data_IF_702847445493
#
_entry.id   IF_702847445493
#
_cell.length_a   1.000
_cell.length_b   1.000
_cell.length_c   1.000
_cell.angle_alpha   90.00
_cell.angle_beta   90.00
_cell.angle_gamma   90.00
#
_symmetry.space_group_name_H-M   'P 1'
#
loop_
_entity.id
_entity.type
_entity.pdbx_description
1 polymer ?
#
# COMPACT_ATOMS: atom_id res chain seq x y z
N UNK A 1 -14.94 5.78 -19.40
CA UNK A 1 -14.55 3.59 -18.62
C UNK A 1 -14.62 3.05 -19.75
N UNK A 2 -13.41 1.66 -19.68
CA UNK A 2 -13.33 0.63 -20.45
C UNK A 2 -13.11 -0.63 -19.61
N UNK A 3 -13.46 -2.06 -20.62
CA UNK A 3 -12.56 -3.10 -19.74
C UNK A 3 -13.59 -3.77 -18.93
N UNK A 4 -14.90 -2.92 -18.08
CA UNK A 4 -15.74 -3.47 -17.54
C UNK A 4 -16.79 -4.23 -17.59
N UNK A 5 -17.72 -4.56 -17.06
CA UNK A 5 -19.37 -4.36 -17.18
C UNK A 5 -20.34 -3.66 -17.05
N UNK A 6 -19.88 -2.55 -16.52
CA UNK A 6 -20.86 -1.83 -16.10
C UNK A 6 -19.95 0.06 -17.23
N UNK A 7 -19.31 -0.62 -18.08
CA UNK A 7 -18.50 0.66 -18.95
C UNK A 7 -19.56 1.13 -19.85
N UNK A 8 -20.40 0.98 -20.66
CA UNK A 8 -21.70 1.15 -21.25
C UNK A 8 -22.54 1.89 -20.64
N UNK A 9 -23.06 1.53 -19.08
CA UNK A 9 -23.97 2.60 -19.19
C UNK A 9 -22.88 3.42 -17.99
N UNK A 10 -21.86 3.44 -17.60
CA UNK A 10 -21.28 4.64 -16.72
C UNK A 10 -20.90 5.65 -17.87
N UNK A 11 -20.43 5.43 -19.12
CA UNK A 11 -20.21 6.14 -20.35
C UNK A 11 -21.87 6.67 -21.11
N UNK A 12 -22.95 6.18 -20.72
CA UNK A 12 -23.81 7.50 -21.33
C UNK A 12 -24.08 8.23 -20.41
N UNK A 13 -24.31 7.69 -19.26
CA UNK A 13 -24.13 8.80 -17.83
C UNK A 13 -23.32 9.74 -18.25
N UNK A 14 -21.82 9.52 -18.59
CA UNK A 14 -20.92 10.54 -18.45
C UNK A 14 -21.14 11.82 -19.40
N UNK A 15 -21.45 10.99 -20.85
CA UNK A 15 -22.34 11.77 -21.92
C UNK A 15 -23.22 12.76 -21.64
N UNK A 16 -23.87 12.35 -20.48
CA UNK A 16 -25.20 13.72 -19.64
C UNK A 16 -24.31 14.53 -19.57
N UNK A 17 -23.68 14.09 -18.39
CA UNK A 17 -22.77 15.47 -18.02
C UNK A 17 -21.97 16.72 -18.79
N UNK A 18 -21.10 15.55 -19.78
CA UNK A 18 -20.28 16.34 -21.14
C UNK A 18 -21.31 17.28 -21.56
N UNK A 19 -22.64 16.57 -21.86
CA UNK A 19 -23.58 17.72 -22.76
C UNK A 19 -24.48 18.90 -21.66
N UNK A 20 -24.26 18.68 -20.61
CA UNK A 20 -24.66 19.48 -19.65
C UNK A 20 -23.68 20.65 -19.49
N UNK A 21 -22.72 20.25 -19.32
CA UNK A 21 -21.24 20.71 -19.08
C UNK A 21 -20.96 22.06 -20.71
N UNK A 22 -21.02 21.39 -21.50
CA UNK A 22 -21.20 22.26 -22.78
C UNK A 22 -22.26 23.31 -22.61
N UNK A 23 -23.32 23.03 -22.91
CA UNK A 23 -24.24 24.27 -22.49
C UNK A 23 -23.87 25.03 -21.38
N UNK A 24 -23.92 25.02 -20.45
CA UNK A 24 -22.90 25.51 -19.04
C UNK A 24 -22.19 26.65 -19.50
N UNK A 25 -20.68 25.89 -20.52
CA UNK A 25 -19.92 26.50 -20.95
C UNK A 25 -20.06 27.69 -21.88
N UNK A 26 -20.79 27.27 -22.99
CA UNK A 26 -21.82 28.21 -23.83
C UNK A 26 -22.26 29.43 -23.11
N UNK A 27 -23.25 29.34 -22.24
CA UNK A 27 -23.93 30.37 -21.54
C UNK A 27 -23.14 31.19 -20.91
N UNK A 28 -22.04 30.88 -19.90
CA UNK A 28 -21.00 31.56 -19.41
C UNK A 28 -20.26 31.78 -20.34
N UNK A 29 -20.15 31.71 -21.50
CA UNK A 29 -19.04 32.36 -22.31
C UNK A 29 -17.81 32.20 -22.00
N UNK A 30 -17.42 30.55 -21.12
CA UNK A 30 -16.50 30.14 -20.57
C UNK A 30 -15.73 29.10 -22.34
N UNK A 31 -14.83 28.91 -22.40
CA UNK A 31 -13.38 27.92 -23.16
C UNK A 31 -13.99 26.46 -22.76
N UNK A 32 -14.51 25.63 -23.94
CA UNK A 32 -14.82 24.06 -23.41
C UNK A 32 -13.78 23.22 -24.36
N UNK A 33 -13.33 22.41 -24.24
CA UNK A 33 -12.76 20.89 -24.62
C UNK A 33 -13.57 19.61 -24.21
N UNK A 34 -14.06 19.17 -25.38
CA UNK A 34 -14.72 17.50 -25.25
C UNK A 34 -13.94 16.80 -25.11
N UNK A 35 -13.15 16.36 -24.40
CA UNK A 35 -12.31 15.31 -24.05
C UNK A 35 -12.76 13.85 -23.93
N UNK A 36 -14.21 13.79 -23.81
CA UNK A 36 -14.98 12.47 -23.32
C UNK A 36 -14.77 11.77 -25.29
N UNK A 37 -15.73 12.38 -25.91
CA UNK A 37 -15.84 11.88 -27.19
C UNK A 37 -14.45 11.13 -27.88
N UNK A 38 -13.29 12.30 -28.05
CA UNK A 38 -12.11 11.51 -28.48
C UNK A 38 -11.78 10.65 -27.50
N UNK A 39 -11.46 10.35 -26.11
CA UNK A 39 -11.02 9.54 -25.28
C UNK A 39 -11.75 8.20 -25.61
N UNK A 40 -13.03 8.34 -25.39
CA UNK A 40 -13.79 7.07 -25.72
C UNK A 40 -13.28 6.59 -27.18
N UNK A 41 -13.35 7.74 -28.19
CA UNK A 41 -13.26 6.55 -29.40
C UNK A 41 -11.55 6.02 -29.88
N UNK A 42 -10.51 6.28 -28.56
CA UNK A 42 -9.49 6.06 -28.21
C UNK A 42 -9.42 4.51 -27.79
N UNK A 43 -10.16 4.44 -26.68
CA UNK A 43 -10.07 3.24 -25.84
C UNK A 43 -11.31 2.28 -26.56
N UNK A 44 -12.07 2.70 -27.48
CA UNK A 44 -13.04 2.10 -28.50
C UNK A 44 -12.12 1.15 -29.66
N UNK A 45 -11.24 1.58 -29.70
CA UNK A 45 -10.34 1.26 -31.04
C UNK A 45 -8.84 0.59 -30.89
N UNK A 46 -8.15 0.50 -29.50
CA UNK A 46 -7.38 -0.05 -29.15
C UNK A 46 -7.17 -1.38 -28.79
N UNK A 47 -6.74 -2.28 -28.83
CA UNK A 47 -5.90 -3.91 -28.34
C UNK A 47 -5.57 -3.84 -27.11
N UNK A 48 -4.69 -2.48 -26.44
CA UNK A 48 -3.98 -2.59 -25.40
C UNK A 48 -5.13 -1.26 -24.72
N UNK A 49 -5.66 -1.85 -22.97
CA UNK A 49 -6.27 -0.64 -22.24
C UNK A 49 -5.68 0.59 -22.01
N UNK A 50 -6.06 1.63 -22.11
CA UNK A 50 -5.60 3.00 -21.49
C UNK A 50 -5.76 3.43 -20.39
N UNK A 51 -6.21 2.26 -19.35
CA UNK A 51 -6.78 2.32 -17.87
C UNK A 51 -6.07 1.47 -17.17
N UNK A 52 -5.80 1.86 -16.24
CA UNK A 52 -5.42 0.77 -14.47
C UNK A 52 -6.17 -0.27 -14.20
N UNK A 53 -7.55 0.04 -14.18
CA UNK A 53 -8.69 -0.46 -13.60
C UNK A 53 -9.88 0.02 -14.36
N UNK A 54 -9.92 0.14 -15.67
CA UNK A 54 -11.38 0.76 -16.25
C UNK A 54 -12.24 2.21 -15.77
N UNK A 55 -11.12 2.93 -15.45
CA UNK A 55 -11.33 4.49 -14.94
C UNK A 55 -10.47 5.19 -14.90
N UNK A 56 -8.96 4.89 -14.41
CA UNK A 56 -8.10 5.79 -14.40
C UNK A 56 -6.99 5.67 -15.58
N UNK A 57 -6.44 6.73 -15.84
CA UNK A 57 -6.21 6.50 -17.17
C UNK A 57 -4.29 5.64 -16.84
N UNK A 58 -3.82 5.11 -17.47
CA UNK A 58 -2.48 4.23 -16.97
C UNK A 58 -1.67 5.52 -17.89
N UNK A 59 -0.69 5.44 -18.49
CA UNK A 59 1.11 6.45 -18.80
C UNK A 59 0.17 6.16 -19.80
N UNK A 60 -0.14 5.80 -21.09
CA UNK A 60 -1.00 5.87 -22.30
C UNK A 60 -1.67 6.51 -22.43
N UNK A 61 -2.66 6.21 -21.75
CA UNK A 61 -3.89 6.93 -21.09
C UNK A 61 -3.74 8.54 -21.39
N UNK A 62 -2.64 9.06 -20.62
CA UNK A 62 -2.42 10.36 -20.45
C UNK A 62 -1.60 10.67 -21.45
N UNK A 63 -0.81 10.59 -22.15
CA UNK A 63 -0.35 10.59 -23.27
C UNK A 63 -1.37 11.08 -23.98
N UNK A 64 -2.19 10.22 -24.46
CA UNK A 64 -3.52 10.55 -25.19
C UNK A 64 -3.93 11.37 -24.69
N UNK A 65 -4.83 11.70 -23.85
CA UNK A 65 -5.02 12.57 -22.96
C UNK A 65 -4.61 13.53 -22.77
N UNK A 66 -3.08 14.01 -23.00
CA UNK A 66 -3.02 14.95 -22.96
C UNK A 66 -2.68 15.84 -24.26
N UNK A 67 -2.51 14.74 -25.11
CA UNK A 67 -2.66 15.65 -27.05
C UNK A 67 -3.93 15.63 -27.27
N UNK A 68 -5.12 15.15 -26.83
CA UNK A 68 -6.69 15.55 -26.95
C UNK A 68 -6.55 17.16 -26.54
N UNK A 69 -6.07 17.15 -25.47
CA UNK A 69 -6.39 18.19 -24.15
C UNK A 69 -5.55 19.21 -25.14
N UNK A 70 -4.59 19.42 -25.70
CA UNK A 70 -3.82 20.45 -25.64
C UNK A 70 -4.07 20.54 -27.25
N UNK A 71 -4.49 19.89 -28.11
CA UNK A 71 -5.27 20.02 -29.66
C UNK A 71 -6.53 20.77 -29.34
N UNK A 72 -6.95 21.15 -28.87
CA UNK A 72 -8.69 21.25 -27.84
C UNK A 72 -8.37 22.58 -27.60
N UNK A 73 -7.32 22.90 -26.85
CA UNK A 73 -7.09 24.15 -26.29
C UNK A 73 -6.11 24.57 -27.11
N UNK A 74 -5.28 24.79 -28.08
CA UNK A 74 -4.07 25.70 -29.00
C UNK A 74 -4.93 25.34 -30.27
N UNK A 75 -5.71 24.40 -30.12
CA UNK A 75 -5.88 24.22 -31.99
C UNK A 75 -4.94 23.61 -32.78
N UNK A 76 -3.76 23.10 -32.37
CA UNK A 76 -2.70 22.71 -33.26
C UNK A 76 -2.60 21.27 -32.64
N UNK A 77 -1.90 20.77 -33.72
CA UNK A 77 -1.36 19.09 -33.59
C UNK A 77 -0.21 19.01 -31.65
N UNK A 78 -0.71 18.36 -31.58
CA UNK A 78 0.39 17.83 -30.07
C UNK A 78 1.73 18.01 -30.37
N UNK A 79 2.91 18.31 -29.82
CA UNK A 79 4.13 18.14 -30.23
C UNK A 79 4.46 16.92 -29.38
N UNK A 80 5.81 15.79 -29.75
CA UNK A 80 6.17 14.98 -29.28
C UNK A 80 6.68 15.46 -27.77
N UNK A 81 5.74 14.54 -26.72
CA UNK A 81 6.82 14.45 -25.38
C UNK A 81 7.85 15.03 -25.26
N UNK A 82 8.57 15.76 -24.24
CA UNK A 82 9.96 15.74 -24.06
C UNK A 82 9.85 14.62 -23.00
N UNK A 83 10.27 13.74 -22.76
CA UNK A 83 10.38 12.93 -21.66
C UNK A 83 11.49 13.75 -20.18
N UNK A 84 12.45 14.16 -20.57
CA UNK A 84 12.94 14.97 -19.40
C UNK A 84 12.29 15.68 -18.94
N UNK A 85 11.42 16.68 -19.27
CA UNK A 85 10.77 17.96 -19.14
C UNK A 85 9.37 17.11 -18.12
N UNK A 86 8.91 15.84 -19.13
CA UNK A 86 7.98 15.29 -18.31
C UNK A 86 8.05 14.69 -16.54
N UNK A 87 9.13 13.90 -16.52
CA UNK A 87 9.80 13.39 -15.62
C UNK A 87 10.63 14.49 -14.22
N UNK A 88 10.42 15.61 -15.12
CA UNK A 88 10.56 16.88 -14.24
C UNK A 88 9.22 17.05 -13.83
N UNK A 89 8.00 17.86 -14.20
CA UNK A 89 6.86 18.17 -13.99
C UNK A 89 6.69 16.76 -13.24
N UNK A 90 6.70 15.60 -13.34
CA UNK A 90 6.11 14.33 -12.34
C UNK A 90 7.02 14.82 -11.16
N UNK A 91 8.22 14.92 -10.80
CA UNK A 91 8.84 15.08 -9.57
C UNK A 91 8.32 16.65 -9.05
N UNK A 92 8.26 17.32 -9.86
CA UNK A 92 7.65 18.19 -8.74
C UNK A 92 6.02 18.59 -8.55
N UNK A 93 5.16 17.85 -9.12
CA UNK A 93 3.96 17.39 -8.63
C UNK A 93 3.46 17.27 -7.41
N UNK A 94 4.73 16.00 -7.49
CA UNK A 94 4.80 14.74 -6.03
C UNK A 94 5.28 16.12 -4.76
N UNK A 95 6.02 16.94 -5.47
CA UNK A 95 6.08 18.05 -3.90
C UNK A 95 5.08 18.59 -3.57
N UNK A 96 4.75 19.27 -4.89
CA UNK A 96 3.58 20.24 -4.69
C UNK A 96 2.31 19.39 -4.17
N UNK A 97 1.90 18.11 -4.35
CA UNK A 97 0.76 17.59 -3.80
C UNK A 97 1.14 17.32 -2.33
N UNK A 98 2.25 16.43 -2.21
CA UNK A 98 1.74 16.38 -0.59
C UNK A 98 2.39 17.74 0.08
N UNK A 99 2.03 19.20 -0.51
CA UNK A 99 2.27 20.34 0.11
C UNK A 99 0.77 20.70 0.35
N UNK A 100 0.10 19.72 -0.16
CA UNK A 100 -1.81 20.11 0.01
C UNK A 100 -2.44 18.68 0.58
N UNK A 101 -1.98 17.58 0.33
CA UNK A 101 -2.57 16.00 0.65
C UNK A 101 -1.38 15.53 1.38
N UNK A 102 -0.58 16.04 2.39
CA UNK A 102 0.34 15.11 3.17
C UNK A 102 0.19 13.77 3.45
N UNK A 103 1.22 12.81 3.17
CA UNK A 103 0.51 11.48 3.90
C UNK A 103 0.93 12.07 5.72
N UNK A 104 0.83 11.47 6.62
CA UNK A 104 0.75 11.10 8.39
C UNK A 104 0.13 12.68 8.77
N UNK A 105 -0.93 12.83 8.33
CA UNK A 105 -1.46 14.33 8.87
C UNK A 105 -1.88 14.03 10.32
N UNK A 106 -1.65 13.14 10.83
CA UNK A 106 -2.08 12.67 12.43
C UNK A 106 -0.58 13.31 12.61
N UNK A 107 0.40 13.41 12.38
CA UNK A 107 1.84 13.93 12.80
C UNK A 107 1.78 15.55 12.58
N UNK A 108 1.37 15.69 11.50
CA UNK A 108 0.68 17.17 11.37
C UNK A 108 -0.14 18.14 12.71
N UNK A 109 -1.05 17.49 12.50
CA UNK A 109 -2.03 18.36 13.46
C UNK A 109 -3.13 17.29 14.22
N UNK A 110 -2.61 16.24 14.57
CA UNK A 110 -3.20 15.02 15.03
C UNK A 110 -2.44 14.54 16.22
N UNK A 111 -3.05 13.67 17.07
CA UNK A 111 -2.30 13.43 18.49
C UNK A 111 -1.02 12.53 18.52
N UNK A 112 -0.18 12.65 17.20
CA UNK A 112 0.71 12.22 16.88
C UNK A 112 1.73 13.47 16.93
N UNK A 113 1.56 14.25 17.29
CA UNK A 113 2.27 15.62 16.78
C UNK A 113 2.85 16.11 18.49
N UNK A 114 4.93 15.83 18.11
CA UNK A 114 5.53 16.02 19.12
C UNK A 114 5.51 15.14 20.37
N UNK A 115 4.20 14.31 20.65
CA UNK A 115 4.12 13.80 21.54
C UNK A 115 4.57 12.28 21.79
N UNK A 116 5.32 11.83 20.44
CA UNK A 116 5.65 10.30 20.45
C UNK A 116 7.07 10.68 20.44
N UNK A 117 7.76 11.39 20.86
CA UNK A 117 9.24 11.58 20.54
C UNK A 117 9.85 11.46 18.81
N UNK A 118 8.50 12.07 18.26
CA UNK A 118 8.86 12.08 16.39
C UNK A 118 8.77 13.04 15.78
N UNK A 119 9.53 13.38 14.71
CA UNK A 119 9.44 14.97 14.47
C UNK A 119 7.95 15.58 14.53
N UNK A 120 8.00 16.79 14.32
CA UNK A 120 7.22 17.91 13.75
C UNK A 120 6.77 18.43 12.65
N UNK A 121 5.93 17.75 11.85
CA UNK A 121 5.65 17.44 10.32
C UNK A 121 5.50 19.07 9.52
N UNK A 122 5.09 19.77 10.38
CA UNK A 122 4.31 21.07 10.28
C UNK A 122 5.44 22.16 9.42
N UNK A 123 6.62 22.24 10.35
CA UNK A 123 7.63 22.84 9.38
C UNK A 123 7.90 22.45 7.93
N UNK A 124 7.25 21.20 7.71
CA UNK A 124 7.84 20.47 6.62
C UNK A 124 6.78 21.24 4.95
N UNK A 125 5.87 21.40 5.47
CA UNK A 125 4.46 22.99 4.82
C UNK A 125 5.44 23.79 4.22
N UNK A 126 6.85 24.34 4.63
CA UNK A 126 7.11 25.43 3.47
C UNK A 126 8.27 24.54 2.70
N UNK A 127 9.01 23.54 3.53
CA UNK A 127 9.87 22.93 2.93
C UNK A 127 9.17 22.51 1.63
N UNK A 128 8.12 21.86 1.09
CA UNK A 128 7.51 21.93 0.10
C UNK A 128 7.38 22.82 -0.88
N UNK A 129 6.91 23.57 -0.13
CA UNK A 129 7.27 25.32 -1.39
C UNK A 129 8.30 25.56 -1.71
N UNK A 130 9.53 25.40 -0.87
CA UNK A 130 10.62 25.51 -1.54
C UNK A 130 11.21 24.26 -2.69
N UNK A 131 10.86 23.37 -2.12
CA UNK A 131 11.08 21.94 -3.13
C UNK A 131 10.41 22.14 -4.52
N UNK A 132 9.37 22.92 -4.57
CA UNK A 132 8.85 22.54 -5.30
C UNK A 132 8.82 23.66 -6.52
N UNK A 133 9.43 25.05 -5.81
CA UNK A 133 10.28 25.96 -6.51
C UNK A 133 11.15 25.60 -7.20
N UNK A 134 12.27 24.98 -6.25
CA UNK A 134 13.65 24.67 -7.15
C UNK A 134 13.26 23.81 -8.32
N UNK A 135 12.46 22.71 -8.17
CA UNK A 135 11.83 22.43 -9.27
C UNK A 135 11.28 22.67 -10.61
N UNK A 136 10.27 23.68 -10.20
CA UNK A 136 10.04 24.67 -11.30
C UNK A 136 11.18 25.69 -12.09
N UNK A 137 12.28 25.82 -11.12
CA UNK A 137 12.99 26.52 -12.15
C UNK A 137 13.86 25.38 -13.15
N UNK A 138 14.36 23.81 -12.33
CA UNK A 138 15.05 23.30 -13.40
C UNK A 138 13.62 22.58 -14.77
N UNK A 139 12.29 23.01 -14.19
CA UNK A 139 11.53 22.71 -15.91
C UNK A 139 11.69 23.48 -16.43
N UNK A 140 11.86 25.39 -16.38
CA UNK A 140 12.17 26.46 -16.88
C UNK A 140 13.27 25.79 -17.94
N UNK A 141 14.48 25.56 -17.13
CA UNK A 141 16.17 25.61 -17.81
C UNK A 141 15.93 24.28 -18.72
N UNK A 142 15.16 23.38 -18.65
CA UNK A 142 15.11 22.35 -20.02
C UNK A 142 13.77 22.68 -20.83
N UNK A 143 12.46 23.62 -20.44
CA UNK A 143 12.09 24.14 -21.29
C UNK A 143 12.60 24.58 -22.29
N UNK A 144 13.92 25.60 -21.69
CA UNK A 144 14.11 26.57 -22.40
C UNK A 144 16.08 26.62 -23.26
N UNK A 145 15.83 24.72 -23.37
CA UNK A 145 16.73 24.39 -24.05
C UNK A 145 18.23 23.77 -23.10
N UNK A 146 18.35 24.48 -21.90
CA UNK A 146 19.29 24.15 -21.48
C UNK A 146 19.32 22.46 -20.38
N UNK A 147 20.76 22.13 -20.53
CA UNK A 147 20.56 20.78 -19.01
C UNK A 147 21.45 21.02 -18.06
N UNK A 148 20.24 21.42 -17.27
CA UNK A 148 20.41 21.04 -15.90
C UNK A 148 21.08 19.89 -15.23
N UNK A 149 21.48 19.87 -14.27
CA UNK A 149 21.75 18.67 -13.39
C UNK A 149 20.80 17.74 -13.50
N UNK A 150 20.42 16.06 -13.36
CA UNK A 150 19.64 15.81 -13.07
C UNK A 150 19.08 15.63 -11.08
N UNK A 151 20.21 16.01 -10.50
CA UNK A 151 20.54 16.48 -8.95
C UNK A 151 19.65 17.49 -8.96
N UNK A 152 18.26 17.62 -7.99
CA UNK A 152 17.74 18.77 -7.53
C UNK A 152 18.86 19.57 -6.71
N UNK A 153 18.94 20.89 -6.19
CA UNK A 153 19.62 21.49 -5.69
C UNK A 153 18.87 21.79 -4.41
N UNK A 154 18.66 21.48 -3.13
CA UNK A 154 17.57 21.68 -2.18
C UNK A 154 18.54 22.45 -0.88
N UNK A 155 19.58 22.95 -0.94
CA UNK A 155 20.53 22.79 -0.36
C UNK A 155 19.57 24.39 0.62
N UNK A 156 18.62 24.89 -0.12
CA UNK A 156 18.32 26.13 0.66
C UNK A 156 16.89 25.14 1.62
N UNK A 157 16.67 24.32 1.18
CA UNK A 157 15.56 23.36 2.49
C UNK A 157 15.83 23.19 3.36
N UNK A 158 15.59 23.60 4.57
CA UNK A 158 15.80 23.97 6.32
C UNK A 158 15.59 22.28 6.57
N UNK A 159 16.41 21.58 7.11
CA UNK A 159 16.28 20.62 8.04
C UNK A 159 14.91 20.85 9.01
N UNK A 160 13.91 19.25 8.63
CA UNK A 160 13.20 19.04 9.85
C UNK A 160 13.68 19.04 11.46
N UNK A 161 12.93 20.23 12.59
CA UNK A 161 13.66 20.15 13.94
C UNK A 161 12.83 18.42 14.13
N UNK A 162 13.94 18.06 14.92
CA UNK A 162 14.17 16.86 15.70
C UNK A 162 13.70 16.36 16.96
N UNK A 163 12.60 15.99 17.35
CA UNK A 163 12.04 16.15 19.02
C UNK A 163 12.98 14.95 19.58
N UNK A 164 13.13 15.53 20.63
CA UNK A 164 13.91 14.12 21.60
C UNK A 164 12.42 12.63 21.48
N UNK A 165 12.96 11.66 21.60
CA UNK A 165 12.18 10.21 21.96
C UNK A 165 11.94 10.42 23.48
N UNK A 166 10.98 9.88 23.83
CA UNK A 166 10.22 10.10 25.49
C UNK A 166 10.91 8.71 25.63
N UNK A 167 11.09 7.73 25.20
CA UNK A 167 11.45 6.72 25.66
C UNK A 167 13.10 6.09 25.22
N UNK A 168 13.53 5.37 26.89
CA UNK A 168 14.98 5.19 26.88
C UNK A 168 15.54 4.37 25.70
N UNK A 169 16.91 4.41 25.75
CA UNK A 169 17.21 3.31 24.31
C UNK A 169 17.19 1.80 24.98
N UNK A 170 16.73 1.14 23.73
CA UNK A 170 16.33 -0.11 23.63
C UNK A 170 17.90 -1.29 23.78
N UNK A 171 18.00 -2.01 23.94
CA UNK A 171 18.90 -3.15 24.54
C UNK A 171 18.90 -4.36 23.14
N UNK A 172 19.33 -4.11 22.46
CA UNK A 172 19.66 -5.56 20.97
C UNK A 172 20.40 -6.36 21.12
N UNK A 173 19.51 -7.61 21.08
CA UNK A 173 20.49 -8.85 21.20
C UNK A 173 21.10 -9.36 19.91
N UNK A 174 21.99 -9.66 19.83
CA UNK A 174 22.26 -10.16 18.77
C UNK A 174 21.52 -11.48 18.13
N UNK A 175 21.92 -12.30 17.09
CA UNK A 175 20.90 -12.99 16.92
C UNK A 175 21.28 -14.88 17.33
N UNK A 176 22.36 -14.83 17.94
CA UNK A 176 22.72 -15.99 19.25
C UNK A 176 22.20 -15.53 20.43
N UNK A 177 22.17 -14.51 20.83
CA UNK A 177 21.26 -13.95 22.20
C UNK A 177 20.21 -14.11 22.29
N UNK A 178 19.16 -13.87 21.18
CA UNK A 178 17.82 -13.99 20.59
C UNK A 178 17.66 -15.40 20.76
N UNK A 179 18.33 -16.40 19.78
CA UNK A 179 18.01 -17.95 19.85
C UNK A 179 18.38 -18.54 21.12
N UNK A 180 19.21 -18.10 22.20
CA UNK A 180 19.05 -18.51 23.45
C UNK A 180 17.84 -17.86 24.14
N UNK A 181 17.54 -16.85 24.46
CA UNK A 181 16.53 -16.21 24.86
C UNK A 181 14.84 -17.59 24.79
N UNK A 182 14.89 -18.32 23.59
CA UNK A 182 13.76 -18.80 23.40
C UNK A 182 13.64 -20.01 24.38
N UNK A 183 12.35 -19.91 24.97
CA UNK A 183 11.35 -21.06 25.51
C UNK A 183 10.53 -21.73 24.70
N UNK A 184 11.04 -23.34 24.15
CA UNK A 184 10.48 -24.03 23.49
C UNK A 184 9.79 -24.92 24.45
N UNK A 185 8.77 -25.30 23.37
CA UNK A 185 8.13 -26.64 23.58
C UNK A 185 8.92 -28.08 23.34
N UNK A 186 8.97 -28.95 24.32
CA UNK A 186 9.87 -29.66 23.78
C UNK A 186 9.68 -30.79 22.62
N UNK A 187 8.36 -30.26 22.02
CA UNK A 187 8.58 -30.98 20.62
C UNK A 187 8.63 -30.28 19.96
N UNK A 188 9.11 -28.76 19.75
CA UNK A 188 9.77 -27.98 18.53
C UNK A 188 11.39 -27.38 18.83
N UNK A 189 11.88 -27.56 17.79
CA UNK A 189 13.03 -26.74 18.10
C UNK A 189 12.97 -25.40 17.13
N UNK A 190 13.93 -24.26 17.66
CA UNK A 190 13.93 -23.04 17.08
C UNK A 190 15.60 -23.21 16.43
N UNK A 191 15.11 -22.78 15.25
CA UNK A 191 16.61 -22.33 14.29
C UNK A 191 17.02 -21.06 13.77
N UNK A 192 18.04 -20.30 13.39
CA UNK A 192 18.11 -18.70 12.76
C UNK A 192 18.21 -19.50 11.71
N UNK A 193 17.31 -19.23 10.85
CA UNK A 193 16.85 -18.91 9.55
C UNK A 193 17.95 -18.09 8.85
N UNK A 194 18.26 -16.98 8.95
CA UNK A 194 18.55 -15.50 8.19
C UNK A 194 18.45 -14.31 9.66
N UNK A 195 19.48 -13.70 9.51
CA UNK A 195 19.74 -12.03 10.13
C UNK A 195 20.43 -11.09 9.44
N UNK A 196 19.84 -10.05 9.80
CA UNK A 196 20.37 -8.34 9.51
C UNK A 196 22.11 -8.25 9.38
N UNK A 197 22.83 -9.62 10.23
CA UNK A 197 24.33 -9.60 10.61
C UNK A 197 24.53 -10.12 9.43
N UNK A 198 23.88 -11.40 8.77
CA UNK A 198 24.24 -12.11 7.31
C UNK A 198 23.95 -11.13 6.29
N UNK A 199 22.58 -10.36 6.20
CA UNK A 199 21.94 -10.05 5.14
C UNK A 199 21.39 -8.36 5.43
N UNK A 200 22.32 -7.37 5.17
CA UNK A 200 21.83 -6.08 6.17
C UNK A 200 20.39 -5.72 5.01
N UNK A 201 20.16 -6.11 4.08
CA UNK A 201 19.45 -5.68 3.19
C UNK A 201 17.79 -6.04 4.02
N UNK A 202 17.91 -7.25 5.03
CA UNK A 202 16.72 -7.72 5.39
C UNK A 202 16.50 -6.69 6.74
N UNK A 203 16.91 -5.93 7.37
CA UNK A 203 16.77 -5.27 8.05
C UNK A 203 15.43 -4.02 8.16
N UNK A 204 14.70 -4.43 9.82
CA UNK A 204 13.63 -4.49 9.78
C UNK A 204 11.92 -5.07 8.81
N UNK A 205 12.24 -6.23 9.67
CA UNK A 205 11.80 -7.04 8.29
C UNK A 205 10.06 -7.25 8.96
N UNK A 206 9.04 -6.89 7.95
CA UNK A 206 7.54 -6.87 8.55
C UNK A 206 6.86 -7.37 8.61
N UNK A 207 6.82 -8.91 7.00
CA UNK A 207 5.91 -9.86 6.83
C UNK A 207 6.95 -10.54 5.64
N UNK A 208 7.07 -11.65 6.13
CA UNK A 208 7.04 -12.75 5.52
C UNK A 208 6.20 -13.68 4.61
N UNK A 209 6.68 -14.28 3.48
CA UNK A 209 5.41 -15.27 2.31
C UNK A 209 6.54 -16.65 1.93
N UNK A 210 6.01 -17.64 2.14
CA UNK A 210 7.03 -18.21 1.13
C UNK A 210 6.52 -18.65 -0.63
N UNK A 211 6.95 -18.35 -1.57
CA UNK A 211 6.49 -18.61 -2.76
C UNK A 211 6.43 -20.37 -3.02
N UNK A 212 5.75 -20.54 -4.31
CA UNK A 212 5.56 -22.41 -4.70
C UNK A 212 6.83 -22.41 -4.92
N UNK A 213 7.92 -21.96 -4.88
CA UNK A 213 9.56 -22.39 -4.79
C UNK A 213 10.22 -22.88 -3.81
N UNK A 214 9.40 -22.26 -2.33
CA UNK A 214 10.42 -22.57 -1.61
C UNK A 214 11.10 -21.31 -0.95
N UNK A 215 10.60 -20.33 -1.92
CA UNK A 215 11.87 -19.39 -1.58
C UNK A 215 11.04 -18.43 -0.33
N UNK A 216 11.53 -17.56 0.77
CA UNK A 216 11.24 -16.70 1.68
C UNK A 216 11.10 -15.42 1.29
N UNK A 217 9.88 -14.61 1.13
CA UNK A 217 9.96 -13.18 0.81
C UNK A 217 10.04 -12.37 1.62
N UNK A 218 10.29 -11.73 1.89
CA UNK A 218 10.28 -10.63 3.47
C UNK A 218 10.04 -8.89 2.29
N UNK A 219 8.93 -8.61 3.51
CA UNK A 219 9.02 -6.92 3.47
C UNK A 219 10.30 -6.02 4.19
N UNK A 220 10.32 -5.22 3.72
CA UNK A 220 11.70 -4.36 4.75
C UNK A 220 10.99 -2.76 4.61
N UNK A 221 11.04 -2.56 5.90
CA UNK A 221 11.16 -1.19 5.92
C UNK A 221 12.10 -0.49 7.00
N UNK A 222 13.01 0.03 7.05
CA UNK A 222 13.65 0.58 7.60
C UNK A 222 13.51 1.98 8.40
N UNK A 223 12.50 2.30 7.48
CA UNK A 223 11.65 3.78 7.49
C UNK A 223 10.10 3.86 8.40
N UNK A 224 10.24 2.54 8.64
CA UNK A 224 8.83 2.53 9.68
C UNK A 224 8.78 3.66 10.90
N UNK A 225 8.17 3.90 11.49
CA UNK A 225 6.54 4.02 11.01
C UNK A 225 5.96 4.74 10.05
N UNK A 226 6.99 5.43 9.53
CA UNK A 226 6.92 6.85 8.34
C UNK A 226 8.02 6.88 7.79
N UNK A 227 7.52 7.55 6.63
CA UNK A 227 8.69 8.06 5.54
C UNK A 227 8.83 9.86 5.78
N UNK A 228 9.73 10.16 6.25
CA UNK A 228 10.06 11.98 6.71
C UNK A 228 9.42 12.83 5.36
N UNK A 229 8.49 13.91 5.39
CA UNK A 229 8.30 14.98 4.41
C UNK A 229 9.41 15.05 3.47
N UNK A 230 9.27 15.04 2.39
CA UNK A 230 10.11 15.36 1.30
C UNK A 230 11.52 14.73 0.84
N UNK A 231 11.16 13.44 1.75
CA UNK A 231 11.79 12.07 1.32
C UNK A 231 11.59 11.28 0.59
N UNK A 232 12.22 10.67 -0.63
CA UNK A 232 12.15 9.46 -0.91
C UNK A 232 11.90 8.12 -0.04
N UNK A 233 10.99 7.78 -0.23
CA UNK A 233 10.57 5.69 0.51
C UNK A 233 11.89 5.17 -0.07
N UNK A 234 12.44 4.22 0.77
CA UNK A 234 13.57 3.25 0.34
C UNK A 234 13.35 2.07 0.87
N UNK A 235 12.19 1.66 1.37
CA UNK A 235 11.57 0.25 1.77
C UNK A 235 11.37 -0.42 0.24
N UNK A 236 11.61 -2.07 1.10
CA UNK A 236 11.82 -3.10 -0.70
C UNK A 236 11.40 -4.31 0.17
N UNK A 237 11.11 -5.11 -0.96
CA UNK A 237 10.97 -6.77 -0.81
C UNK A 237 12.33 -7.50 -1.19
N UNK A 238 12.65 -8.53 -0.19
CA UNK A 238 13.53 -9.09 -0.03
C UNK A 238 13.30 -10.58 -1.20
N UNK A 239 13.97 -11.23 -1.40
CA UNK A 239 13.68 -12.93 -1.75
C UNK A 239 15.08 -13.56 -0.92
N UNK A 240 14.58 -14.52 0.34
CA UNK A 240 15.74 -15.13 0.61
C UNK A 240 15.59 -16.56 0.41
N UNK A 241 17.10 -17.55 -0.29
CA UNK A 241 16.68 -18.83 -0.62
C UNK A 241 17.66 -19.78 -0.06
N UNK A 242 17.70 -20.87 0.66
CA UNK A 242 18.10 -22.26 1.05
C UNK A 242 18.41 -22.52 -0.29
N UNK A 243 19.47 -22.65 -0.42
CA UNK A 243 19.78 -23.87 -2.02
C UNK A 243 20.78 -24.90 -1.65
N UNK A 244 20.97 -25.46 -0.02
CA UNK A 244 21.78 -26.47 0.03
C UNK A 244 20.29 -27.35 0.72
N UNK A 245 19.40 -26.73 1.62
CA UNK A 245 18.32 -27.52 2.23
C UNK A 245 18.70 -27.63 3.92
N UNK A 246 19.80 -26.79 4.32
CA UNK A 246 20.21 -26.94 5.82
C UNK A 246 19.28 -25.99 6.57
N UNK A 247 18.10 -25.27 5.93
CA UNK A 247 17.24 -24.41 7.12
C UNK A 247 17.59 -23.27 7.41
N UNK A 248 18.61 -23.17 6.61
CA UNK A 248 19.35 -21.39 6.39
C UNK A 248 19.34 -20.81 4.82
N UNK A 249 19.68 -19.61 5.18
CA UNK A 249 19.61 -18.66 3.64
C UNK A 249 20.92 -18.80 3.42
N UNK A 250 21.24 -18.97 2.14
CA UNK A 250 22.19 -18.84 1.08
C UNK A 250 22.41 -17.75 0.78
N UNK A 251 21.17 -17.14 0.33
CA UNK A 251 21.17 -15.79 -0.70
C UNK A 251 20.41 -14.58 -0.36
N UNK A 252 20.62 -13.32 -0.30
CA UNK A 252 19.48 -12.32 0.00
C UNK A 252 19.26 -11.33 -1.65
N UNK A 253 18.08 -11.34 -1.81
CA UNK A 253 18.57 -10.87 -2.99
C UNK A 253 17.28 -9.51 -3.04
N UNK A 254 17.74 -8.25 -3.49
CA UNK A 254 16.42 -7.22 -3.26
C UNK A 254 15.50 -7.58 -4.53
N UNK A 255 14.36 -8.04 -4.63
CA UNK A 255 13.39 -7.85 -5.77
C UNK A 255 12.93 -6.38 -6.29
N UNK A 256 12.37 -5.68 -5.06
CA UNK A 256 11.73 -4.24 -5.34
C UNK A 256 12.32 -3.12 -3.89
N UNK A 257 12.26 -2.20 -4.69
CA UNK A 257 13.13 -1.31 -3.76
C UNK A 257 12.46 -0.24 -4.43
N UNK A 258 12.57 1.04 -3.25
CA UNK A 258 12.07 2.39 -3.15
C UNK A 258 10.32 2.10 -3.02
N UNK A 259 9.90 1.36 -2.06
CA UNK A 259 8.45 1.40 -1.58
C UNK A 259 8.45 2.11 -0.14
N UNK A 260 7.07 2.27 0.06
CA UNK A 260 6.78 3.17 1.23
C UNK A 260 6.00 2.41 2.35
N UNK A 261 6.73 1.84 3.22
CA UNK A 261 6.26 1.35 4.13
C UNK A 261 5.31 0.12 3.70
N UNK A 262 6.12 -0.89 3.13
CA UNK A 262 5.10 -2.07 3.11
C UNK A 262 4.69 -2.66 4.04
N UNK A 263 3.54 -2.91 4.27
CA UNK A 263 2.88 -3.48 6.05
C UNK A 263 2.65 -4.62 5.45
N UNK A 264 2.29 -4.63 3.92
CA UNK A 264 1.78 -6.47 3.73
C UNK A 264 1.80 -6.89 2.22
N UNK A 265 2.28 -7.70 1.90
CA UNK A 265 2.04 -8.28 0.44
C UNK A 265 1.65 -9.30 0.56
N UNK A 266 1.23 -9.87 -0.78
CA UNK A 266 0.69 -11.10 -1.33
C UNK A 266 1.06 -11.62 -2.93
N UNK A 267 1.35 -12.48 -3.19
CA UNK A 267 1.36 -13.02 -4.59
C UNK A 267 -0.11 -12.97 -5.12
N UNK A 268 -0.45 -12.91 -6.47
CA UNK A 268 -1.40 -12.53 -7.58
C UNK A 268 -1.26 -12.61 -8.80
N UNK A 269 -1.92 -13.06 -9.88
CA UNK A 269 -1.82 -12.60 -11.39
C UNK A 269 -0.47 -12.42 -12.01
N UNK A 270 0.79 -13.33 -11.11
CA UNK A 270 1.94 -13.10 -11.79
C UNK A 270 2.92 -12.72 -11.28
N UNK A 271 2.20 -11.72 -10.62
CA UNK A 271 3.20 -10.58 -9.80
C UNK A 271 2.72 -10.65 -8.15
N UNK A 272 3.22 -9.28 -7.47
CA UNK A 272 2.87 -9.35 -5.93
C UNK A 272 1.92 -7.68 -5.60
N UNK A 273 0.97 -8.25 -5.20
CA UNK A 273 0.31 -6.50 -4.66
C UNK A 273 0.87 -6.20 -3.15
N UNK A 274 1.05 -5.36 -3.13
CA UNK A 274 2.14 -4.46 -2.22
C UNK A 274 1.20 -3.82 -1.51
N UNK A 275 1.21 -3.20 -0.04
CA UNK A 275 0.30 -2.30 0.50
C UNK A 275 1.80 -1.23 0.27
N UNK A 276 1.14 0.09 -0.01
CA UNK A 276 1.99 1.43 -0.48
C UNK A 276 1.15 2.65 -0.16
N UNK A 277 0.65 3.40 1.24
CA UNK A 277 -0.22 4.20 1.17
C UNK A 277 0.26 5.30 0.52
N UNK A 278 -0.81 6.31 0.30
CA UNK A 278 -2.70 6.04 -0.08
C UNK A 278 -2.67 4.78 -1.16
N UNK A 279 -2.23 3.42 -1.71
CA UNK A 279 -2.10 2.72 -2.46
C UNK A 279 -1.87 1.66 -1.98
N UNK A 280 -2.57 0.51 -3.07
CA UNK A 280 -2.38 -0.91 -3.16
C UNK A 280 -1.63 -0.92 -4.70
N UNK A 281 -0.02 -1.38 -4.73
CA UNK A 281 0.36 -1.15 -5.36
C UNK A 281 0.55 -2.94 -5.99
N UNK A 282 0.71 -2.40 -7.92
CA UNK A 282 1.01 -4.11 -8.58
C UNK A 282 2.27 -4.32 -8.93
N UNK A 283 3.51 -5.05 -7.87
CA UNK A 283 4.23 -5.60 -9.04
C UNK A 283 4.62 -6.75 -9.88
N UNK A 284 5.43 -6.33 -10.94
CA UNK A 284 5.47 -7.72 -11.61
C UNK A 284 7.41 -7.78 -12.07
N UNK A 285 7.79 -8.87 -11.91
CA UNK A 285 9.21 -9.05 -13.10
C UNK A 285 8.73 -9.57 -14.27
N UNK A 286 8.63 -8.57 -15.18
CA UNK A 286 8.46 -9.29 -16.52
C UNK A 286 9.07 -9.65 -17.47
N UNK A 287 10.12 -9.76 -17.17
CA UNK A 287 11.44 -10.02 -17.64
C UNK A 287 11.97 -11.60 -17.13
N UNK A 288 12.15 -11.57 -15.87
CA UNK A 288 12.72 -13.15 -15.40
C UNK A 288 13.98 -12.56 -15.17
N UNK A 289 14.74 -11.41 -14.77
CA UNK A 289 15.74 -11.05 -14.38
C UNK A 289 15.99 -11.13 -12.28
N UNK A 290 14.63 -11.25 -12.26
CA UNK A 290 15.05 -11.71 -10.34
C UNK A 290 14.59 -9.87 -9.63
N UNK A 291 13.79 -9.25 -10.56
CA UNK A 291 13.54 -7.97 -10.19
C UNK A 291 12.44 -7.30 -10.42
N UNK A 292 11.53 -6.88 -10.01
CA UNK A 292 10.13 -6.02 -10.49
C UNK A 292 10.28 -4.69 -11.62
N UNK A 293 9.99 -5.36 -12.31
CA UNK A 293 9.98 -3.64 -13.95
C UNK A 293 9.06 -2.91 -14.08
N UNK A 294 7.96 -4.23 -13.49
CA UNK A 294 6.17 -2.91 -13.51
C UNK A 294 5.26 -2.84 -12.17
N UNK A 295 5.39 -1.53 -12.67
CA UNK A 295 4.53 -0.90 -11.63
C UNK A 295 3.36 -0.59 -11.55
N UNK A 296 2.28 -0.91 -11.20
CA UNK A 296 0.86 -0.30 -11.42
C UNK A 296 -0.06 0.33 -10.11
N UNK A 297 -0.79 1.09 -10.12
CA UNK A 297 -1.56 1.29 -8.70
C UNK A 297 -3.00 0.84 -9.69
N UNK A 298 -3.57 -0.34 -9.08
CA UNK A 298 -4.77 -1.04 -9.81
C UNK A 298 -5.92 0.30 -8.10
N UNK A 299 -5.50 0.39 -7.21
CA UNK A 299 -6.17 0.78 -5.97
C UNK A 299 -5.64 2.10 -5.67
N UNK A 300 -6.60 3.07 -5.24
CA UNK A 300 -5.63 4.47 -4.80
C UNK A 300 -6.87 5.16 -4.22
N UNK A 301 -6.24 5.69 -2.54
CA UNK A 301 -7.61 6.69 -2.01
C UNK A 301 -7.75 6.09 -0.74
N UNK A 302 -6.73 4.96 -0.32
CA UNK A 302 -6.78 4.72 1.03
C UNK A 302 -6.32 5.74 2.01
N UNK A 303 -6.54 5.59 3.30
CA UNK A 303 -6.44 6.60 4.20
C UNK A 303 -4.88 6.41 4.57
N UNK A 304 -4.92 7.93 4.65
CA UNK A 304 -2.97 7.78 5.08
C UNK A 304 -2.76 9.13 5.90
N UNK A 305 -3.38 9.23 7.10
CA UNK A 305 -3.20 10.01 8.10
C UNK A 305 -2.27 9.14 9.16
N UNK A 306 -2.02 8.01 9.33
CA UNK A 306 -0.95 7.29 9.97
C UNK A 306 -0.66 6.49 9.58
N UNK A 307 0.84 6.45 8.73
CA UNK A 307 1.51 5.19 7.75
C UNK A 307 1.22 3.92 8.20
N UNK A 308 1.73 3.82 9.97
CA UNK A 308 1.58 2.18 10.41
C UNK A 308 0.57 2.01 10.73
N UNK A 309 -0.32 2.61 10.43
CA UNK A 309 -1.92 2.36 10.44
C UNK A 309 -2.63 1.85 8.61
N UNK A 310 -1.53 1.94 7.97
CA UNK A 310 -2.14 1.48 6.22
C UNK A 310 -2.58 0.63 6.12
N UNK A 311 -2.74 0.05 4.83
CA UNK A 311 -3.07 -1.72 4.58
C UNK A 311 -2.26 -2.03 4.85
N UNK A 312 -2.85 -3.49 5.34
CA UNK A 312 -2.18 -4.79 5.79
C UNK A 312 -3.10 -5.84 5.52
N UNK A 313 -2.81 -6.87 6.29
CA UNK A 313 -3.57 -8.52 6.10
C UNK A 313 -3.49 -9.21 4.83
N UNK A 314 -3.12 -8.54 3.89
CA UNK A 314 -3.61 -8.99 2.87
C UNK A 314 -3.54 -10.66 2.89
N UNK A 315 -4.56 -11.22 2.36
CA UNK A 315 -4.93 -12.79 2.25
C UNK A 315 -6.20 -12.67 1.22
N UNK A 316 -5.98 -13.99 0.65
CA UNK A 316 -6.79 -15.02 -0.78
C UNK A 316 -7.70 -15.26 0.29
N UNK A 317 -8.93 -14.98 0.21
CA UNK A 317 -10.51 -15.58 0.14
C UNK A 317 -10.40 -17.01 -0.60
N UNK A 318 -11.29 -17.98 0.09
CA UNK A 318 -10.96 -19.79 -0.39
C UNK A 318 -11.85 -19.43 -1.80
N UNK A 319 -13.09 -18.34 -1.44
CA UNK A 319 -13.22 -17.73 -3.58
C UNK A 319 -12.62 -17.40 -4.22
N UNK A 320 -11.66 -16.45 -3.78
CA UNK A 320 -10.44 -16.16 -4.84
C UNK A 320 -10.14 -14.48 -4.74
N UNK A 321 -11.11 -13.76 -3.88
CA UNK A 321 -11.45 -12.50 -3.75
C UNK A 321 -9.53 -11.94 -2.40
N UNK A 322 -9.38 -11.01 -3.03
CA UNK A 322 -8.00 -10.24 -1.99
C UNK A 322 -8.50 -9.42 -0.81
N UNK A 323 -8.73 -10.28 0.13
CA UNK A 323 -9.05 -9.39 1.61
C UNK A 323 -7.98 -8.90 2.23
N UNK A 324 -8.29 -7.33 2.76
CA UNK A 324 -7.37 -6.66 3.17
C UNK A 324 -7.92 -5.35 4.40
N UNK A 325 -7.24 -4.54 5.15
CA UNK A 325 -7.69 -3.99 5.91
C UNK A 325 -6.78 -2.74 6.37
N UNK A 326 -7.70 -1.60 6.92
CA UNK A 326 -6.80 -0.52 7.27
C UNK A 326 -7.00 -0.35 8.89
N UNK A 327 -6.23 0.43 9.66
CA UNK A 327 -6.55 0.35 11.13
C UNK A 327 -7.57 2.05 11.58
N UNK A 328 -7.20 2.34 12.58
CA UNK A 328 -7.65 3.44 12.79
C UNK A 328 -7.45 4.49 12.68
N UNK A 329 -7.90 6.13 12.76
CA UNK A 329 -7.29 7.13 12.08
C UNK A 329 -7.53 7.15 10.31
N UNK A 330 -7.51 6.52 9.94
CA UNK A 330 -7.85 6.23 8.46
C UNK A 330 -9.46 6.76 8.05
N UNK A 331 -9.57 7.25 6.83
CA UNK A 331 -10.47 7.52 5.75
C UNK A 331 -10.35 7.52 4.74
N UNK A 332 -10.91 6.43 4.38
CA UNK A 332 -10.57 5.67 2.80
C UNK A 332 -11.90 6.20 2.22
N UNK A 333 -11.53 6.77 0.89
CA UNK A 333 -12.54 7.12 -0.26
C UNK A 333 -11.86 6.64 -1.73
N UNK A 334 -11.66 5.35 -1.88
CA UNK A 334 -11.16 4.45 -3.05
C UNK A 334 -12.44 4.81 -4.22
N UNK A 335 -12.17 5.31 -5.70
CA UNK A 335 -12.79 5.34 -6.93
C UNK A 335 -12.63 4.23 -7.63
N UNK A 336 -13.55 3.26 -7.74
CA UNK A 336 -13.70 2.66 -8.89
C UNK A 336 -14.45 2.62 -9.87
N UNK A 337 -14.49 1.95 -10.86
CA UNK A 337 -15.63 1.62 -11.96
C UNK A 337 -16.88 1.68 -11.72
N UNK A 338 -17.15 1.06 -10.59
CA UNK A 338 -18.39 0.84 -9.88
C UNK A 338 -19.14 2.12 -9.30
N UNK A 339 -17.96 2.90 -8.67
CA UNK A 339 -18.42 4.22 -8.05
C UNK A 339 -17.38 4.44 -6.36
N UNK A 340 -17.22 5.11 -5.84
CA UNK A 340 -16.83 5.15 -4.56
C UNK A 340 -16.76 4.25 -3.85
N UNK A 341 -16.03 3.88 -2.77
CA UNK A 341 -15.75 2.86 -1.87
C UNK A 341 -15.02 3.48 -0.77
N UNK A 342 -15.79 3.60 0.15
CA UNK A 342 -15.21 4.22 1.83
C UNK A 342 -15.55 3.55 2.82
N UNK A 343 -14.41 3.69 3.90
CA UNK A 343 -14.10 2.89 5.01
C UNK A 343 -14.04 4.14 6.25
N UNK A 344 -14.15 3.55 7.35
CA UNK A 344 -13.47 4.89 8.25
C UNK A 344 -13.18 3.73 9.38
N UNK A 345 -12.07 4.04 9.71
CA UNK A 345 -11.11 3.51 11.51
C UNK A 345 -11.81 1.84 11.09
N UNK A 346 -10.73 1.10 10.74
CA UNK A 346 -10.31 -0.03 10.91
C UNK A 346 -11.48 -0.96 9.96
N UNK A 347 -11.45 -0.46 8.42
CA UNK A 347 -12.31 -1.16 8.01
C UNK A 347 -11.43 -2.17 6.71
N UNK A 348 -12.36 -3.26 6.69
CA UNK A 348 -12.27 -4.18 5.59
C UNK A 348 -12.26 -4.34 4.23
N UNK A 349 -11.51 -4.44 3.46
CA UNK A 349 -12.08 -4.25 1.90
C UNK A 349 -11.99 -5.98 1.24
N UNK A 350 -12.81 -6.34 0.61
CA UNK A 350 -12.50 -7.12 -0.51
C UNK A 350 -12.38 -6.67 -1.88
N UNK A 351 -11.26 -7.55 -2.40
CA UNK A 351 -10.96 -7.07 -3.58
C UNK A 351 -11.24 -8.11 -5.09
N UNK A 352 -12.06 -7.94 -6.09
CA UNK A 352 -12.02 -9.12 -7.18
C UNK A 352 -10.91 -8.33 -8.45
N UNK A 353 -9.82 -8.90 -8.36
CA UNK A 353 -9.14 -8.46 -9.33
C UNK A 353 -9.06 -7.87 -10.40
N UNK A 354 -10.36 -9.44 -11.24
CA UNK A 354 -10.50 -9.55 -12.37
C UNK A 354 -11.45 -8.73 -12.89
N UNK A 355 -12.36 -8.61 -12.04
CA UNK A 355 -13.68 -7.07 -12.65
C UNK A 355 -13.32 -5.88 -12.12
N UNK A 356 -12.14 -5.66 -11.40
CA UNK A 356 -11.79 -3.96 -10.78
C UNK A 356 -12.90 -3.92 -9.92
N UNK A 357 -13.38 -4.89 -8.50
CA UNK A 357 -14.63 -4.45 -7.91
C UNK A 357 -14.16 -4.26 -6.78
N UNK A 358 -13.74 -3.39 -6.13
CA UNK A 358 -13.44 -3.06 -4.42
C UNK A 358 -15.15 -3.13 -4.02
N UNK A 359 -15.25 -3.79 -2.96
CA UNK A 359 -16.42 -3.77 -1.85
C UNK A 359 -15.82 -2.87 -0.41
N UNK A 360 -16.44 -3.02 0.47
CA UNK A 360 -16.55 -1.91 1.84
C UNK A 360 -17.47 -3.47 2.28
N UNK A 361 -15.93 -4.59 2.89
CA UNK A 361 -16.47 -5.92 3.45
C UNK A 361 -16.86 -6.20 4.60
N UNK A 362 -16.28 -4.89 5.44
CA UNK A 362 -16.71 -4.98 7.41
C UNK A 362 -16.32 -4.04 7.99
N UNK A 363 -16.34 -3.82 9.22
CA UNK A 363 -15.72 -2.84 9.87
C UNK A 363 -16.19 -3.29 11.38
N UNK A 364 -14.65 -3.06 12.03
CA UNK A 364 -14.71 -3.11 13.30
C UNK A 364 -13.86 -2.18 13.91
N UNK A 365 -13.98 -0.99 15.23
CA UNK A 365 -13.08 0.08 15.60
C UNK A 365 -12.55 -0.59 16.64
N UNK A 366 -10.92 -0.97 16.01
CA UNK A 366 -10.00 -1.55 16.51
C UNK A 366 -8.71 -0.81 16.49
N UNK A 367 -8.26 -0.58 17.08
CA UNK A 367 -6.33 -0.30 17.20
C UNK A 367 -5.79 -1.17 17.27
N UNK A 368 -4.71 -0.80 15.85
CA UNK A 368 -3.92 -2.44 15.29
C UNK A 368 -4.54 -3.66 15.45
N UNK A 369 -5.49 -3.59 14.26
CA UNK A 369 -5.96 -5.01 14.06
C UNK A 369 -4.96 -5.92 13.15
N UNK A 370 -4.36 -7.36 13.75
CA UNK A 370 -3.08 -8.01 13.30
C UNK A 370 -4.32 -9.31 13.00
N UNK A 371 -3.72 -9.75 11.79
CA UNK A 371 -3.84 -11.38 11.74
C UNK A 371 -5.26 -11.70 11.31
N UNK A 372 -5.61 -12.13 10.09
CA UNK A 372 -6.48 -12.52 9.24
C UNK A 372 -6.29 -14.17 8.82
N UNK A 373 -7.36 -14.63 9.08
CA UNK A 373 -7.11 -16.12 8.61
C UNK A 373 -8.77 -16.96 8.26
N UNK A 374 -9.21 -17.77 7.82
CA UNK A 374 -10.01 -18.36 7.37
C UNK A 374 -10.09 -19.75 8.00
N UNK A 375 -11.53 -20.32 8.55
CA UNK A 375 -11.61 -21.33 9.10
C UNK A 375 -11.64 -22.34 7.70
N UNK A 376 -12.09 -23.97 7.57
CA UNK A 376 -12.23 -25.12 6.83
C UNK A 376 -13.58 -24.64 6.17
N UNK A 377 -14.48 -23.97 6.42
CA UNK A 377 -15.51 -23.33 6.20
C UNK A 377 -15.37 -22.65 5.38
N UNK A 378 -14.60 -21.40 5.49
CA UNK A 378 -14.25 -20.12 4.95
C UNK A 378 -14.66 -19.05 5.59
N UNK A 379 -14.85 -19.16 6.68
CA UNK A 379 -15.40 -17.88 7.93
C UNK A 379 -14.04 -17.35 8.01
N UNK A 380 -14.28 -16.19 8.17
CA UNK A 380 -13.21 -15.16 7.78
C UNK A 380 -13.12 -14.88 9.92
N UNK A 381 -11.99 -15.51 10.38
CA UNK A 381 -11.44 -14.71 11.28
C UNK A 381 -10.38 -14.03 11.38
N UNK A 382 -10.62 -12.87 12.80
CA UNK A 382 -10.01 -11.64 12.81
C UNK A 382 -9.50 -11.67 14.06
N UNK A 383 -8.32 -10.77 14.41
CA UNK A 383 -8.13 -11.05 15.82
C UNK A 383 -7.94 -9.03 15.99
N UNK A 384 -7.78 -9.20 17.26
CA UNK A 384 -7.31 -7.74 17.57
C UNK A 384 -6.38 -7.38 19.29
N UNK A 385 -5.46 -7.11 18.58
CA UNK A 385 -4.13 -7.06 19.78
C UNK A 385 -4.50 -6.53 21.37
N UNK A 386 -5.23 -5.37 21.35
CA UNK A 386 -5.93 -4.62 22.37
C UNK A 386 -6.52 -4.87 23.49
N UNK A 387 -8.21 -5.21 22.86
CA UNK A 387 -8.79 -5.24 23.86
C UNK A 387 -9.89 -6.40 23.30
N UNK A 388 -9.75 -6.93 22.39
CA UNK A 388 -10.51 -7.95 21.86
C UNK A 388 -9.76 -9.75 21.65
N UNK A 389 -10.94 -10.49 22.03
CA UNK A 389 -10.39 -11.96 21.47
C UNK A 389 -10.35 -11.82 19.99
N UNK A 390 -10.45 -12.79 19.81
CA UNK A 390 -10.58 -13.62 18.13
C UNK A 390 -12.11 -13.51 18.02
N UNK A 391 -12.38 -13.16 16.91
CA UNK A 391 -14.26 -13.78 16.63
C UNK A 391 -14.11 -13.59 15.24
N UNK A 392 -15.42 -13.81 14.50
CA UNK A 392 -15.53 -13.73 13.22
C UNK A 392 -15.63 -12.88 13.08
N UNK A 393 -15.63 -12.41 11.59
CA UNK A 393 -15.71 -11.00 11.22
C UNK A 393 -16.90 -10.70 10.66
N UNK A 394 -17.87 -10.02 10.51
CA UNK A 394 -19.05 -10.32 10.15
C UNK A 394 -19.71 -9.00 9.68
N UNK A 395 -20.00 -8.92 8.28
CA UNK A 395 -20.74 -7.90 7.80
C UNK A 395 -22.37 -7.32 8.43
N UNK A 396 -22.63 -6.06 8.84
CA UNK A 396 -22.33 -4.92 7.69
C UNK A 396 -20.90 -3.91 8.34
N UNK A 397 -20.93 -3.21 7.35
CA UNK A 397 -19.36 -2.19 7.74
C UNK A 397 -19.79 -1.26 7.96
N UNK A 398 -20.64 -1.06 8.71
CA UNK A 398 -21.06 0.05 9.53
C UNK A 398 -20.82 -0.28 10.90
N UNK A 399 -20.08 0.36 11.49
CA UNK A 399 -19.02 -0.22 13.31
C UNK A 399 -20.45 0.39 14.54
N UNK A 400 -21.60 0.92 13.92
CA UNK A 400 -22.04 0.94 14.84
C UNK A 400 -23.92 -0.31 14.64
N UNK A 401 -23.39 -0.51 13.90
CA UNK A 401 -24.38 -2.07 13.56
C UNK A 401 -23.87 -3.44 13.87
N UNK A 402 -22.38 -3.15 14.41
CA UNK A 402 -21.41 -4.85 14.63
C UNK A 402 -21.69 -5.22 15.59
N UNK A 403 -22.38 -6.42 15.64
CA UNK A 403 -22.55 -7.02 17.14
C UNK A 403 -21.48 -7.56 17.48
N UNK A 404 -21.39 -7.15 19.19
CA UNK A 404 -20.62 -7.66 20.02
C UNK A 404 -19.97 -9.15 19.54
N UNK A 405 -18.21 -9.02 18.99
CA UNK A 405 -17.68 -10.42 19.05
C UNK A 405 -18.28 -11.77 19.73
N UNK A 406 -18.52 -12.52 19.24
CA UNK A 406 -18.65 -13.72 19.88
C UNK A 406 -17.87 -14.20 20.98
N UNK A 407 -18.00 -14.62 22.10
CA UNK A 407 -16.74 -15.06 23.08
C UNK A 407 -15.90 -16.11 22.96
N UNK A 408 -15.36 -15.68 21.83
CA UNK A 408 -14.13 -16.77 21.36
C UNK A 408 -12.68 -16.26 23.03
N UNK A 409 -12.38 -17.18 23.11
CA UNK A 409 -11.43 -16.30 24.30
C UNK A 409 -9.99 -16.18 23.52
N UNK A 410 -9.59 -15.73 22.73
CA UNK A 410 -8.32 -15.07 22.03
C UNK A 410 -7.76 -13.82 22.50
N UNK A 411 -6.66 -14.76 23.93
CA UNK A 411 -6.34 -13.34 24.24
C UNK A 411 -5.60 -12.10 23.50
N UNK A 412 -5.93 -10.96 24.20
CA UNK A 412 -5.55 -9.76 23.71
C UNK A 412 -3.97 -9.68 22.70
N UNK A 413 -2.80 -8.89 21.95
CA UNK A 413 -1.68 -8.50 21.86
C UNK A 413 -1.28 -9.50 20.50
N UNK A 414 -2.26 -9.61 19.79
CA UNK A 414 -2.08 -10.73 18.74
C UNK A 414 -1.40 -10.18 17.38
N UNK A 415 -0.33 -10.28 16.62
CA UNK A 415 0.66 -10.23 15.36
C UNK A 415 0.42 -11.06 14.27
N UNK A 416 0.01 -12.05 14.32
CA UNK A 416 -0.17 -12.77 13.45
C UNK A 416 -0.94 -14.13 14.16
N UNK A 417 -1.59 -14.54 13.23
CA UNK A 417 -2.53 -16.71 13.40
C UNK A 417 -2.95 -17.12 12.21
N UNK A 418 -2.65 -17.98 12.36
CA UNK A 418 -3.50 -19.33 11.25
C UNK A 418 -3.89 -20.49 12.03
N UNK A 419 -4.54 -21.24 10.56
CA UNK A 419 -4.93 -22.62 11.59
C UNK A 419 -3.90 -23.45 10.74
N UNK A 420 -3.80 -24.96 11.79
CA UNK A 420 -2.68 -25.37 11.57
C UNK A 420 -3.53 -26.89 10.85
N UNK A 421 -2.65 -26.72 9.37
CA UNK A 421 -2.99 -27.96 8.30
C UNK A 421 -1.52 -27.90 7.95
N UNK A 422 -0.60 -28.28 8.49
CA UNK A 422 -0.01 -28.41 7.76
C UNK A 422 1.06 -30.38 8.15
N UNK A 423 0.57 -30.46 6.67
CA UNK A 423 1.28 -32.80 7.10
C UNK A 423 2.27 -32.93 7.76
N UNK A 424 3.37 -32.22 8.03
CA UNK A 424 4.25 -32.29 8.82
C UNK A 424 4.35 -32.18 10.48
N UNK A 425 3.08 -31.70 10.70
CA UNK A 425 3.05 -31.57 12.28
C UNK A 425 1.88 -32.52 12.52
N UNK A 426 2.31 -32.59 14.19
CA UNK A 426 1.84 -33.86 14.79
C UNK A 426 0.31 -33.49 14.51
N UNK A 427 -0.75 -34.48 14.29
CA UNK A 427 -2.19 -35.04 14.29
C UNK A 427 -2.61 -34.58 15.48
N UNK A 428 -2.20 -34.38 16.65
CA UNK A 428 -3.33 -33.60 18.09
C UNK A 428 -2.94 -32.14 17.81
N UNK A 429 -2.15 -31.68 17.00
CA UNK A 429 -2.51 -30.19 16.43
C UNK A 429 -3.04 -29.76 15.34
N UNK A 430 -3.28 -30.14 14.28
CA UNK A 430 -4.50 -30.86 13.13
C UNK A 430 -5.51 -29.51 13.31
N UNK A 431 -5.28 -28.81 12.94
CA UNK A 431 -7.48 -27.76 12.89
C UNK A 431 -6.93 -26.79 14.41
N UNK A 432 -6.19 -26.72 15.29
CA UNK A 432 -5.70 -25.62 15.74
C UNK A 432 -5.06 -24.31 15.57
N UNK A 433 -5.63 -23.60 16.30
CA UNK A 433 -5.58 -21.98 16.05
C UNK A 433 -3.90 -21.64 16.46
N UNK A 434 -2.72 -21.47 15.26
CA UNK A 434 -1.43 -20.95 16.26
C UNK A 434 -2.13 -19.28 16.21
N UNK A 435 -1.75 -18.20 17.16
CA UNK A 435 -1.56 -16.98 17.59
C UNK A 435 0.21 -16.91 18.12
N UNK A 436 0.39 -15.38 17.40
CA UNK A 436 1.67 -14.95 17.51
C UNK A 436 1.10 -13.94 18.84
N UNK A 437 1.68 -13.32 19.85
CA UNK A 437 1.51 -12.64 20.57
C UNK A 437 2.61 -11.32 21.86
N UNK A 438 2.62 -10.53 21.45
CA UNK A 438 3.11 -9.62 21.53
C UNK A 438 3.67 -8.87 22.99
N UNK A 439 2.23 -9.07 23.29
CA UNK A 439 1.84 -8.25 24.29
C UNK A 439 1.21 -8.86 25.60
N UNK A 440 0.95 -9.39 26.73
CA UNK A 440 1.71 -8.80 27.54
C UNK A 440 3.07 -9.70 27.62
N UNK A 441 3.31 -10.93 27.10
CA UNK A 441 3.71 -12.04 27.18
C UNK A 441 4.79 -12.93 25.97
N UNK A 442 5.05 -12.39 24.92
CA UNK A 442 5.43 -12.43 23.78
C UNK A 442 5.62 -14.00 23.52
N UNK A 443 4.35 -14.81 23.39
CA UNK A 443 4.07 -15.81 22.97
C UNK A 443 3.73 -16.74 21.80
N UNK A 444 4.32 -17.87 21.15
CA UNK A 444 3.08 -18.15 20.01
C UNK A 444 2.28 -18.93 21.21
N UNK A 445 1.22 -19.33 20.81
CA UNK A 445 -0.02 -20.11 21.32
C UNK A 445 -0.96 -20.43 20.56
N UNK A 446 -0.98 -21.99 20.53
CA UNK A 446 -2.21 -23.02 20.08
C UNK A 446 -3.36 -23.11 21.24
N UNK A 447 -4.21 -22.90 20.56
CA UNK A 447 -5.31 -22.51 20.55
C UNK A 447 -6.63 -23.32 19.99
N UNK A 448 -7.36 -24.44 21.32
CA UNK A 448 -8.19 -25.45 20.15
C UNK A 448 -9.41 -24.78 19.71
N UNK A 449 -9.80 -24.88 18.42
CA UNK A 449 -10.81 -24.20 17.71
C UNK A 449 -12.29 -24.68 18.01
#
# INVERSE_FOLDING_TARGET
VEGVSAADLNNATLQSYVKAMARVAKREKVGFVNCFHRTKALMNKGADPLTINGCHLNQKGYLHFGSVLYEGLIGKKAPTMDEDVRAAVIEKNTQHFYRYRPLNTFYYTGGRRGSYGYLDFLPAMRNFDLMTANRDQRIHRLVNGENPSPIIDDSNVPPLPITKQSRGANKWMNPQEESNAFKVDPRFEVSLFASEEQFPELACPIQMRWDGLGRMWVSCSTTYPHVYPGQAPNDKIVILEDLNGDGKADSCNVWAEGLNVPLSFEFGDGGVYVSEEPHMTFLMDTNGDGKADLREIPLTGFGCEDSHHALHDFAWTPDGDLIFRESIFHHSQVETPYGPVRQQNSGWFSWEPKLHRLTAFGSHPSTNPWGVTFDDWGQHVASYPIFASAHHALDPPYPKQHPRPSGLQAYSGVCGQEFIDFPNWPEELQGMMVKVRYKPTNRVELLKW
#
